data_IF_349981530079
#
_entry.id   IF_349981530079
#
_cell.length_a   1.000
_cell.length_b   1.000
_cell.length_c   1.000
_cell.angle_alpha   90.00
_cell.angle_beta   90.00
_cell.angle_gamma   90.00
#
_symmetry.space_group_name_H-M   'P 1'
#
loop_
_entity.id
_entity.type
_entity.pdbx_description
1 polymer ?
#
# COMPACT_ATOMS: atom_id res chain seq x y z
N UNK A 1 -5.42 -13.24 14.21
CA UNK A 1 -4.40 -12.63 14.61
C UNK A 1 -3.07 -12.42 13.59
N UNK A 2 -3.28 -11.94 12.68
CA UNK A 2 -1.89 -11.79 11.62
C UNK A 2 -0.20 -10.86 12.25
N UNK A 3 0.42 -11.60 11.19
CA UNK A 3 1.73 -10.85 11.40
C UNK A 3 2.38 -9.77 10.46
N UNK A 4 2.11 -8.97 10.45
CA UNK A 4 1.88 -7.94 9.52
C UNK A 4 3.56 -6.72 9.82
N UNK A 5 4.40 -7.00 8.08
CA UNK A 5 4.82 -6.30 8.13
C UNK A 5 4.42 -4.82 7.29
N UNK A 6 5.21 -3.60 7.35
CA UNK A 6 4.82 -2.78 6.64
C UNK A 6 6.42 -1.88 6.25
N UNK A 7 6.09 -1.77 5.06
CA UNK A 7 7.99 -1.28 4.47
C UNK A 7 7.70 -0.03 4.42
N UNK A 8 8.43 1.12 4.80
CA UNK A 8 8.14 2.52 4.96
C UNK A 8 7.33 3.22 6.22
N UNK A 9 7.33 3.98 6.92
CA UNK A 9 7.35 4.90 7.97
C UNK A 9 6.82 6.31 8.22
N UNK A 10 6.70 6.28 6.43
CA UNK A 10 5.90 7.47 6.01
C UNK A 10 4.17 7.38 6.32
N UNK A 11 3.54 8.98 5.82
CA UNK A 11 2.28 9.47 6.30
C UNK A 11 1.53 7.39 6.15
N UNK A 12 1.79 7.28 4.71
CA UNK A 12 0.96 6.11 4.47
C UNK A 12 0.89 4.34 5.42
N UNK A 13 1.99 4.22 5.81
CA UNK A 13 2.96 3.06 6.53
C UNK A 13 2.59 3.55 7.71
N UNK A 14 2.63 4.54 8.63
CA UNK A 14 1.76 5.03 9.62
C UNK A 14 0.48 4.79 10.33
N UNK A 15 0.06 5.15 9.14
CA UNK A 15 -1.81 5.51 9.17
C UNK A 15 -1.89 3.91 9.36
N UNK A 16 -1.61 3.07 8.24
CA UNK A 16 -2.02 1.32 8.22
C UNK A 16 -1.48 0.86 9.61
N UNK A 17 -0.22 1.25 9.58
CA UNK A 17 0.59 0.45 11.08
C UNK A 17 -0.89 0.90 12.00
N UNK A 18 -1.13 1.91 12.91
CA UNK A 18 -2.41 2.59 13.61
C UNK A 18 -3.23 1.20 13.43
N UNK A 19 -3.81 1.50 12.61
CA UNK A 19 -5.21 0.89 12.32
C UNK A 19 -5.47 -0.29 12.19
N UNK A 20 -3.81 -1.02 11.50
CA UNK A 20 -3.96 -2.60 11.76
C UNK A 20 -3.59 -3.14 13.30
N UNK A 21 -2.74 -2.39 14.01
CA UNK A 21 -2.58 -2.75 15.59
C UNK A 21 -3.70 -2.63 16.13
N UNK A 22 -4.62 -1.70 15.87
CA UNK A 22 -5.82 -1.15 16.36
C UNK A 22 -7.11 -2.25 16.11
N UNK A 23 -7.01 -3.15 15.31
CA UNK A 23 -7.67 -4.32 15.23
C UNK A 23 -7.13 -5.64 15.34
N UNK A 24 -6.11 -5.23 16.32
CA UNK A 24 -5.62 -6.66 16.82
C UNK A 24 -4.29 -7.36 16.11
N UNK A 25 -3.66 -6.58 15.40
CA UNK A 25 -2.75 -7.19 14.36
C UNK A 25 -1.10 -7.25 15.29
N UNK A 26 -0.05 -8.07 14.79
CA UNK A 26 1.53 -8.06 15.44
C UNK A 26 1.75 -7.09 14.02
N UNK A 27 2.02 -5.66 14.40
CA UNK A 27 2.61 -5.06 13.16
C UNK A 27 4.34 -4.50 13.25
N UNK A 28 4.98 -4.28 12.50
CA UNK A 28 5.86 -4.34 12.58
C UNK A 28 6.54 -3.16 11.39
N UNK A 29 6.92 -2.13 11.50
CA UNK A 29 7.25 -0.91 10.50
C UNK A 29 9.10 -1.32 10.14
N UNK A 30 9.00 -1.76 8.84
CA UNK A 30 10.09 -1.65 8.62
C UNK A 30 10.64 0.18 8.30
N UNK A 31 12.24 0.69 8.82
CA UNK A 31 12.70 1.54 8.58
C UNK A 31 13.99 1.25 8.52
N UNK A 32 14.93 2.56 7.64
CA UNK A 32 16.37 2.33 7.52
C UNK A 32 17.21 1.88 9.09
N UNK A 33 16.94 2.63 9.96
CA UNK A 33 17.50 2.84 10.95
C UNK A 33 16.99 2.63 12.38
N UNK A 34 16.67 1.40 12.59
CA UNK A 34 15.69 1.05 13.88
C UNK A 34 16.00 2.34 15.06
N UNK A 35 17.31 2.00 14.97
CA UNK A 35 18.00 2.93 16.18
C UNK A 35 17.74 4.74 16.28
N UNK A 36 17.52 5.17 15.05
CA UNK A 36 17.04 6.58 14.76
C UNK A 36 15.52 6.60 15.36
N UNK A 37 14.73 5.48 15.62
CA UNK A 37 13.47 5.49 15.74
C UNK A 37 13.01 5.62 17.34
N UNK A 38 13.89 6.79 18.23
CA UNK A 38 13.95 6.83 19.83
C UNK A 38 12.77 7.54 20.10
N UNK A 39 12.14 7.89 19.45
CA UNK A 39 10.67 8.53 19.86
C UNK A 39 9.60 7.82 18.15
N UNK A 40 8.67 6.95 18.63
CA UNK A 40 7.66 6.44 17.60
C UNK A 40 6.57 8.17 17.28
N UNK A 41 6.58 8.01 16.13
CA UNK A 41 5.96 9.50 15.83
C UNK A 41 5.04 9.77 16.56
N UNK A 42 4.96 10.82 17.34
CA UNK A 42 3.97 11.28 18.36
C UNK A 42 2.71 10.68 17.89
N UNK A 43 1.65 10.10 18.31
CA UNK A 43 0.44 9.40 18.46
C UNK A 43 1.04 7.73 17.53
N UNK A 44 2.16 7.32 17.53
CA UNK A 44 2.40 5.98 17.22
C UNK A 44 1.45 5.45 18.41
N UNK A 45 1.06 3.60 18.64
CA UNK A 45 0.47 2.72 19.62
C UNK A 45 1.61 2.12 20.27
N UNK A 46 1.56 2.33 21.52
CA UNK A 46 2.99 1.94 22.27
C UNK A 46 3.14 -0.10 21.81
N UNK A 47 2.50 -0.70 21.30
CA UNK A 47 2.88 -1.83 21.19
C UNK A 47 3.07 -1.90 19.43
N UNK A 48 3.47 -0.83 18.80
CA UNK A 48 4.22 -0.64 17.27
C UNK A 48 5.48 -1.49 17.56
N UNK A 49 6.32 -2.28 16.72
CA UNK A 49 7.64 -2.68 16.70
C UNK A 49 7.99 -1.70 15.61
N UNK A 50 9.81 -1.85 15.72
CA UNK A 50 10.26 -1.32 14.63
C UNK A 50 11.28 -2.31 14.78
N UNK A 51 11.60 -2.50 13.26
CA UNK A 51 12.88 -3.06 12.83
C UNK A 51 13.31 -2.39 11.12
N UNK A 52 14.43 -3.61 11.06
CA UNK A 52 15.06 -2.71 9.59
C UNK A 52 14.02 -4.02 7.98
N UNK A 53 14.15 -3.13 7.28
CA UNK A 53 13.24 -3.69 6.11
C UNK A 53 13.09 -4.67 6.17
N UNK A 54 14.74 -5.81 6.42
CA UNK A 54 14.91 -7.10 6.23
C UNK A 54 14.16 -8.19 6.90
N UNK A 55 14.53 -7.83 8.24
CA UNK A 55 13.98 -8.25 9.52
C UNK A 55 12.43 -8.25 9.34
N UNK A 56 11.80 -7.05 8.84
CA UNK A 56 10.68 -6.81 8.99
C UNK A 56 9.77 -7.64 8.04
N UNK A 57 10.57 -7.83 6.74
CA UNK A 57 9.82 -8.58 5.88
C UNK A 57 10.60 -10.12 5.88
N UNK A 58 11.24 -10.80 6.84
CA UNK A 58 11.54 -11.82 7.54
C UNK A 58 10.44 -12.51 8.12
N UNK A 59 10.15 -11.53 9.04
CA UNK A 59 9.23 -12.28 10.07
C UNK A 59 8.11 -12.18 9.83
N UNK A 60 7.43 -11.49 8.88
CA UNK A 60 6.02 -10.89 8.79
C UNK A 60 5.27 -12.35 8.12
N UNK A 61 4.16 -12.22 7.71
CA UNK A 61 2.98 -13.35 7.27
C UNK A 61 2.40 -12.85 6.15
N UNK A 62 2.17 -11.19 6.29
CA UNK A 62 2.17 -10.37 5.25
C UNK A 62 2.60 -8.94 5.11
N UNK A 63 3.33 -8.55 4.11
CA UNK A 63 3.65 -7.45 3.85
C UNK A 63 3.23 -6.67 2.78
N UNK A 64 3.25 -5.29 3.51
CA UNK A 64 2.77 -4.16 2.74
C UNK A 64 3.74 -2.94 2.20
N UNK A 65 3.93 -3.01 1.14
CA UNK A 65 4.77 -1.69 0.57
C UNK A 65 4.13 -0.66 0.75
N UNK A 66 4.46 0.12 1.36
CA UNK A 66 4.42 1.77 1.25
C UNK A 66 5.85 2.85 1.48
N UNK A 67 6.98 2.04 0.23
CA UNK A 67 7.98 3.00 0.30
C UNK A 67 7.57 3.74 -1.12
N UNK A 68 7.99 4.98 -1.39
CA UNK A 68 8.39 5.44 -2.72
C UNK A 68 8.22 5.14 -3.77
N UNK A 69 7.14 4.99 -4.82
CA UNK A 69 6.77 3.83 -5.66
C UNK A 69 8.28 3.20 -6.58
N UNK A 70 9.33 5.14 -6.85
CA UNK A 70 10.29 5.32 -7.58
C UNK A 70 11.19 4.22 -7.47
N UNK A 71 11.36 4.02 -6.16
CA UNK A 71 12.54 3.21 -5.64
C UNK A 71 12.00 1.71 -5.11
N UNK A 72 10.85 1.54 -4.58
CA UNK A 72 10.30 0.28 -4.83
C UNK A 72 10.53 -1.00 -5.62
N UNK A 73 10.87 -0.75 -6.85
CA UNK A 73 10.76 -2.18 -7.53
C UNK A 73 12.79 -2.78 -7.19
N UNK A 74 13.48 -1.97 -7.07
CA UNK A 74 14.67 -1.74 -6.55
C UNK A 74 14.95 -3.01 -5.15
N UNK A 75 14.26 -1.90 -3.99
CA UNK A 75 14.53 -1.97 -2.72
C UNK A 75 14.20 -3.01 -2.43
N UNK A 76 12.53 -3.60 -3.35
CA UNK A 76 11.63 -5.33 -2.72
C UNK A 76 12.17 -6.21 -3.84
N UNK A 77 13.39 -6.14 -4.88
CA UNK A 77 14.13 -7.13 -5.62
C UNK A 77 15.14 -7.82 -4.90
N UNK A 78 15.54 -6.46 -3.61
CA UNK A 78 16.79 -7.20 -2.84
C UNK A 78 15.91 -7.74 -1.74
N UNK A 79 15.09 -8.03 -1.33
CA UNK A 79 14.13 -8.82 -0.52
C UNK A 79 13.69 -9.96 -0.92
N UNK A 80 13.78 -10.04 -1.86
CA UNK A 80 13.22 -11.18 -2.78
C UNK A 80 13.46 -12.97 -1.96
N UNK A 81 14.60 -13.33 -1.29
CA UNK A 81 14.45 -14.20 -0.19
C UNK A 81 13.72 -14.05 0.99
N UNK A 82 13.53 -12.97 1.61
CA UNK A 82 12.52 -12.77 2.63
C UNK A 82 10.84 -12.36 2.06
N UNK A 83 11.03 -12.05 0.94
CA UNK A 83 9.23 -11.98 0.35
C UNK A 83 8.90 -13.59 -0.10
N UNK A 84 9.44 -14.41 -0.18
CA UNK A 84 9.12 -15.47 -0.82
C UNK A 84 8.22 -16.46 -0.04
N UNK A 85 7.09 -16.69 -0.83
CA UNK A 85 5.95 -17.91 -0.37
C UNK A 85 5.19 -16.44 0.45
N UNK A 86 5.16 -15.39 0.54
CA UNK A 86 4.59 -14.40 1.11
C UNK A 86 3.61 -13.62 0.66
N UNK A 87 2.47 -13.22 0.57
CA UNK A 87 1.28 -11.80 0.36
C UNK A 87 2.54 -10.47 0.14
N UNK A 88 2.37 -10.23 -0.73
CA UNK A 88 3.50 -8.85 -0.77
C UNK A 88 2.01 -7.82 -1.42
N UNK A 89 1.45 -7.03 0.10
CA UNK A 89 0.45 -5.81 -0.72
C UNK A 89 0.85 -4.63 -1.29
N UNK A 90 0.68 -4.38 -2.22
CA UNK A 90 1.51 -2.68 -2.81
C UNK A 90 0.40 -1.34 -3.08
N UNK A 91 0.51 -0.80 -1.64
CA UNK A 91 -0.11 0.30 -2.06
C UNK A 91 0.29 1.85 -2.84
N UNK A 92 1.59 1.37 -3.53
CA UNK A 92 2.82 2.64 -3.99
C UNK A 92 1.77 2.90 -5.36
N UNK A 93 2.14 4.16 -5.98
CA UNK A 93 2.31 4.54 -6.95
C UNK A 93 3.68 4.94 -7.44
N UNK A 94 4.30 4.25 -8.94
CA UNK A 94 5.57 4.45 -9.17
C UNK A 94 5.20 5.80 -10.03
N UNK A 95 5.82 7.06 -9.58
CA UNK A 95 5.81 8.40 -10.45
C UNK A 95 6.84 9.08 -10.40
N UNK A 96 7.27 9.96 -11.22
CA UNK A 96 8.35 11.16 -11.38
C UNK A 96 7.68 11.91 -10.95
N UNK A 97 7.98 13.16 -10.04
CA UNK A 97 7.52 14.37 -9.56
C UNK A 97 7.59 15.27 -10.72
N UNK A 98 6.79 16.13 -10.53
CA UNK A 98 6.83 17.34 -11.67
C UNK A 98 7.48 18.34 -10.55
N UNK A 99 7.35 19.83 -11.46
CA UNK A 99 8.17 20.69 -10.78
C UNK A 99 7.70 21.11 -9.50
N UNK A 100 6.41 21.15 -9.21
CA UNK A 100 6.01 21.49 -8.04
C UNK A 100 5.43 20.36 -6.60
N UNK A 101 6.61 19.33 -7.29
CA UNK A 101 6.44 17.98 -6.24
C UNK A 101 5.52 17.14 -6.10
N UNK A 102 4.21 17.48 -6.90
CA UNK A 102 2.93 16.26 -7.18
C UNK A 102 3.40 15.57 -7.95
N UNK A 103 3.01 14.31 -8.29
CA UNK A 103 3.08 13.22 -9.53
C UNK A 103 2.87 14.01 -10.76
N UNK A 104 3.99 13.62 -11.32
CA UNK A 104 4.04 14.00 -12.87
C UNK A 104 3.79 13.04 -13.41
N UNK A 105 4.71 12.14 -14.30
CA UNK A 105 4.66 10.94 -15.13
C UNK A 105 4.76 9.60 -14.56
N UNK A 106 3.94 8.84 -15.30
CA UNK A 106 4.34 7.34 -14.50
C UNK A 106 5.60 7.09 -14.81
N UNK A 107 6.87 6.27 -13.93
CA UNK A 107 7.36 5.07 -14.50
C UNK A 107 7.70 4.21 -14.83
N UNK A 108 6.44 3.37 -15.25
CA UNK A 108 6.36 2.70 -16.11
C UNK A 108 4.74 2.67 -17.18
N UNK A 109 4.99 3.53 -17.66
CA UNK A 109 4.11 3.73 -19.25
C UNK A 109 3.73 2.73 -19.84
N UNK A 110 2.59 2.03 -20.25
CA UNK A 110 2.65 0.70 -20.40
C UNK A 110 2.16 -0.40 -19.51
N UNK A 111 2.62 -0.48 -18.04
CA UNK A 111 2.59 -0.88 -17.52
C UNK A 111 2.45 -0.87 -15.92
N UNK A 112 3.01 -1.34 -15.06
CA UNK A 112 2.49 -0.79 -13.64
C UNK A 112 4.12 -1.32 -12.56
N UNK A 113 4.00 -0.64 -11.34
CA UNK A 113 4.68 -1.44 -10.55
C UNK A 113 4.28 -2.52 -10.45
N UNK A 114 3.47 -2.73 -10.33
CA UNK A 114 2.87 -3.75 -9.30
C UNK A 114 3.27 -5.33 -10.27
N UNK A 115 2.67 -4.90 -12.47
CA UNK A 115 3.53 -6.17 -12.89
C UNK A 115 4.89 -6.10 -12.69
N UNK A 116 6.07 -4.92 -12.46
CA UNK A 116 7.27 -5.07 -12.25
C UNK A 116 7.78 -6.12 -11.02
N UNK A 117 7.37 -5.79 -10.16
CA UNK A 117 7.36 -6.29 -8.49
C UNK A 117 7.32 -7.97 -8.97
N UNK A 118 5.89 -8.32 -9.61
CA UNK A 118 5.82 -9.40 -9.87
C UNK A 118 6.56 -10.11 -10.62
N UNK A 119 7.20 -9.53 -11.55
CA UNK A 119 8.20 -10.14 -12.59
C UNK A 119 9.31 -10.37 -11.51
N UNK A 120 9.75 -9.93 -10.75
CA UNK A 120 11.01 -9.52 -9.88
C UNK A 120 11.06 -10.52 -8.92
N UNK A 121 9.81 -11.12 -8.47
CA UNK A 121 9.33 -11.60 -7.33
C UNK A 121 8.09 -12.87 -7.65
N UNK A 122 8.89 -13.89 -8.51
CA UNK A 122 7.84 -14.50 -8.68
C UNK A 122 7.21 -16.17 -7.73
N UNK A 123 8.16 -16.12 -6.70
CA UNK A 123 7.67 -16.52 -5.62
C UNK A 123 6.70 -15.75 -4.68
N UNK A 124 6.42 -15.14 -4.92
CA UNK A 124 6.01 -13.64 -4.17
C UNK A 124 4.46 -13.62 -4.59
N UNK A 125 3.17 -13.47 -3.87
CA UNK A 125 1.68 -13.41 -4.12
C UNK A 125 1.72 -11.62 -3.99
N UNK A 126 2.05 -11.25 -5.16
CA UNK A 126 1.29 -9.46 -5.33
C UNK A 126 0.28 -9.59 -5.24
N UNK A 127 -0.37 -8.48 -4.16
CA UNK A 127 -1.76 -7.81 -4.34
C UNK A 127 -1.41 -6.28 -4.61
N UNK A 128 -2.09 -5.88 -5.62
CA UNK A 128 -2.79 -4.06 -6.17
C UNK A 128 -3.19 -3.79 -4.90
N UNK A 129 -3.51 -2.47 -4.48
CA UNK A 129 -4.73 -1.90 -3.79
C UNK A 129 -4.72 -0.76 -3.15
N UNK A 130 -5.39 -0.15 -2.54
CA UNK A 130 -5.62 0.78 -1.98
C UNK A 130 -4.65 2.35 -2.69
N UNK A 131 -4.56 2.52 -3.63
CA UNK A 131 -3.50 3.24 -4.45
C UNK A 131 -3.77 4.51 -5.36
N UNK A 132 -5.75 4.71 -5.59
CA UNK A 132 -6.18 5.46 -6.17
C UNK A 132 -6.84 5.93 -5.08
N UNK A 133 -6.78 6.31 -3.62
CA UNK A 133 -7.37 7.20 -2.72
C UNK A 133 -6.10 7.66 -1.70
N UNK A 134 -6.52 8.92 -0.78
CA UNK A 134 -5.09 9.82 -0.32
C UNK A 134 -5.17 8.35 0.99
N UNK A 135 -3.87 8.74 1.42
CA UNK A 135 -3.91 7.94 2.56
C UNK A 135 -4.82 7.75 4.14
N UNK A 136 -5.27 9.31 4.37
CA UNK A 136 -6.47 8.75 5.50
C UNK A 136 -7.60 8.08 4.66
N UNK A 137 -7.63 8.13 3.64
CA UNK A 137 -9.13 7.22 3.28
C UNK A 137 -8.46 5.96 3.14
N UNK A 138 -7.33 5.02 3.17
CA UNK A 138 -6.89 4.04 2.78
C UNK A 138 -7.36 3.04 4.13
N UNK A 139 -7.76 4.20 5.68
CA UNK A 139 -7.83 3.28 6.61
C UNK A 139 -8.99 4.00 7.71
N UNK A 140 -10.30 4.98 6.73
CA UNK A 140 -10.90 5.31 7.32
C UNK A 140 -12.08 5.70 5.60
N UNK A 141 -12.99 4.94 4.85
CA UNK A 141 -13.35 4.98 3.91
C UNK A 141 -14.55 5.71 4.63
N UNK A 142 -15.09 5.46 5.53
CA UNK A 142 -16.39 6.22 5.94
C UNK A 142 -16.39 7.78 5.85
N UNK A 143 -15.12 7.96 6.06
CA UNK A 143 -14.72 9.83 5.48
C UNK A 143 -15.31 10.69 5.22
N UNK A 144 -15.98 9.81 3.71
CA UNK A 144 -15.69 10.52 2.42
C UNK A 144 -17.46 9.85 2.51
N UNK A 145 -18.39 11.46 2.53
CA UNK A 145 -20.24 11.49 1.73
C UNK A 145 -20.53 9.83 0.63
N UNK A 146 -19.80 9.53 -0.02
CA UNK A 146 -19.92 8.36 -0.71
C UNK A 146 -18.88 7.52 -0.78
N UNK A 147 -19.20 6.66 -0.15
CA UNK A 147 -18.44 5.16 0.46
C UNK A 147 -17.17 5.09 -1.15
N UNK A 148 -16.31 4.69 -1.10
CA UNK A 148 -15.04 4.73 -1.86
C UNK A 148 -15.35 3.07 -2.32
N UNK A 149 -14.70 2.54 -3.92
CA UNK A 149 -14.34 1.90 -3.99
C UNK A 149 -12.59 1.32 -3.69
N UNK A 150 -12.44 0.26 -3.25
CA UNK A 150 -10.93 -0.40 -3.32
C UNK A 150 -10.84 -1.46 -4.17
N UNK A 151 -9.87 -1.02 -5.33
CA UNK A 151 -9.58 -2.06 -6.01
C UNK A 151 -8.50 -3.21 -5.93
N UNK A 152 -9.01 -4.52 -6.33
CA UNK A 152 -7.49 -5.13 -6.06
C UNK A 152 -7.49 -6.12 -7.40
N UNK A 153 -6.17 -6.00 -7.68
CA UNK A 153 -5.17 -6.75 -8.84
C UNK A 153 -4.26 -7.66 -8.59
N UNK A 154 -3.96 -8.99 -8.70
CA UNK A 154 -3.42 -10.06 -8.45
C UNK A 154 -3.48 -11.38 -9.24
N UNK A 155 -2.04 -12.11 -9.48
CA UNK A 155 -2.32 -13.25 -10.09
C UNK A 155 -3.60 -14.82 -8.91
N UNK A 156 -2.76 -14.62 -7.55
CA UNK A 156 -3.51 -15.61 -6.54
C UNK A 156 -4.75 -15.10 -5.97
N UNK A 157 -6.00 -16.07 -6.32
CA UNK A 157 -7.23 -15.51 -5.75
C UNK A 157 -7.15 -15.92 -3.91
N UNK A 158 -5.90 -16.54 -3.22
CA UNK A 158 -6.32 -16.83 -2.05
C UNK A 158 -5.29 -15.47 -1.61
N UNK A 159 -4.38 -14.98 -1.82
CA UNK A 159 -3.78 -14.05 -1.56
C UNK A 159 -4.58 -12.51 -2.05
N UNK A 160 -5.54 -12.55 -2.82
CA UNK A 160 -6.32 -11.58 -3.02
C UNK A 160 -7.74 -11.57 -1.64
N UNK A 161 -8.30 -12.91 -2.04
CA UNK A 161 -9.17 -12.83 -0.21
C UNK A 161 -8.41 -12.35 1.06
N UNK A 162 -6.99 -12.87 1.49
CA UNK A 162 -6.76 -12.18 2.57
C UNK A 162 -5.95 -10.94 2.70
N UNK A 163 -6.42 -10.27 1.15
CA UNK A 163 -6.15 -8.86 1.53
C UNK A 163 -7.22 -7.92 1.65
N UNK A 164 -8.50 -9.12 0.74
CA UNK A 164 -9.93 -8.16 1.16
C UNK A 164 -10.47 -8.75 2.40
N UNK A 165 -10.13 -9.48 3.36
CA UNK A 165 -9.95 -9.73 4.60
C UNK A 165 -9.86 -8.62 5.60
N UNK A 166 -7.80 -8.53 5.22
CA UNK A 166 -7.53 -7.41 5.78
C UNK A 166 -8.17 -5.35 5.63
N UNK A 167 -8.52 -5.58 4.37
CA UNK A 167 -9.49 -4.44 3.83
C UNK A 167 -10.65 -4.07 4.77
N UNK A 168 -11.03 -5.52 5.31
CA UNK A 168 -12.45 -5.20 5.98
C UNK A 168 -11.70 -4.69 7.56
N UNK A 169 -10.74 -5.29 8.59
CA UNK A 169 -9.86 -4.67 9.11
C UNK A 169 -9.58 -3.17 9.27
N UNK A 170 -9.71 -2.96 8.10
CA UNK A 170 -9.02 -1.41 7.70
C UNK A 170 -10.27 -0.53 8.14
N UNK A 171 -11.74 -1.09 7.91
CA UNK A 171 -12.92 -0.54 7.61
C UNK A 171 -13.95 -0.20 6.00
N UNK A 172 -13.14 -1.68 5.15
CA UNK A 172 -13.77 -1.44 4.09
C UNK A 172 -15.07 -2.50 3.76
N UNK A 173 -16.27 -2.33 3.43
CA UNK A 173 -17.12 -2.97 3.54
C UNK A 173 -16.90 -3.61 2.06
N UNK A 174 -17.00 -5.64 2.31
CA UNK A 174 -17.14 -6.29 1.20
C UNK A 174 -17.67 -6.08 -0.28
N UNK A 175 -18.29 -5.26 -0.30
CA UNK A 175 -18.93 -4.60 -1.27
C UNK A 175 -18.45 -3.52 -1.86
N UNK A 176 -17.77 -3.03 -1.24
CA UNK A 176 -16.68 -1.80 -1.92
C UNK A 176 -15.01 -2.04 -2.06
N UNK A 177 -15.29 -3.37 -2.21
CA UNK A 177 -13.92 -4.04 -2.44
C UNK A 177 -13.98 -4.74 -4.29
N UNK A 178 -13.46 -4.55 -4.99
CA UNK A 178 -13.60 -4.82 -6.16
C UNK A 178 -12.25 -5.91 -6.82
N UNK A 179 -12.91 -7.23 -7.37
CA UNK A 179 -11.37 -7.97 -8.01
C UNK A 179 -11.42 -7.22 -9.29
N UNK A 180 -10.56 -6.63 -9.84
CA UNK A 180 -10.00 -6.21 -10.94
C UNK A 180 -9.56 -7.48 -11.97
N UNK A 181 -9.33 -8.69 -11.04
CA UNK A 181 -8.34 -10.06 -11.84
C UNK A 181 -7.11 -9.55 -11.83
N UNK A 182 -6.53 -10.27 -13.11
CA UNK A 182 -4.74 -10.59 -12.67
C UNK A 182 -3.89 -9.10 -12.62
N UNK A 183 -2.52 -9.06 -12.35
CA UNK A 183 -1.82 -8.62 -11.84
C UNK A 183 -1.67 -6.90 -12.79
N UNK A 184 -2.04 -7.39 -14.32
CA UNK A 184 -1.90 -6.68 -15.16
C UNK A 184 -2.78 -5.17 -15.03
N UNK A 185 -3.99 -5.63 -14.44
CA UNK A 185 -4.77 -4.74 -14.36
C UNK A 185 -4.59 -3.57 -13.43
N UNK A 186 -3.50 -3.86 -12.23
CA UNK A 186 -2.82 -2.91 -11.91
C UNK A 186 -2.58 -1.30 -12.76
N UNK A 187 -2.28 -1.51 -14.26
CA UNK A 187 -1.60 -0.69 -15.04
C UNK A 187 -2.73 0.74 -15.11
N UNK A 188 -3.94 0.11 -14.85
CA UNK A 188 -5.57 0.99 -15.16
C UNK A 188 -5.13 1.79 -13.74
N UNK A 189 -5.21 1.16 -12.38
CA UNK A 189 -5.39 1.63 -11.16
C UNK A 189 -4.05 2.72 -10.70
N UNK A 190 -2.74 2.22 -11.39
CA UNK A 190 -1.46 3.31 -10.61
C UNK A 190 -2.06 4.28 -11.93
N UNK A 191 -2.28 4.23 -13.50
CA UNK A 191 -2.46 5.86 -14.21
C UNK A 191 -3.86 6.36 -13.41
N UNK A 192 -4.45 5.68 -12.60
CA UNK A 192 -5.11 6.93 -12.22
C UNK A 192 -4.63 8.05 -11.04
N UNK A 193 -3.69 7.62 -10.77
CA UNK A 193 -2.40 8.75 -9.88
C UNK A 193 -2.20 10.12 -10.54
N UNK A 194 -2.14 9.87 -12.12
CA UNK A 194 -2.51 10.97 -13.08
C UNK A 194 -3.31 12.38 -12.80
N UNK A 195 -4.67 12.12 -12.32
CA UNK A 195 -5.49 12.64 -12.10
C UNK A 195 -5.75 13.71 -10.53
N UNK A 196 -4.28 13.19 -9.72
CA UNK A 196 -4.44 13.41 -8.56
C UNK A 196 -3.87 15.17 -8.23
N UNK A 197 -2.99 15.40 -9.02
CA UNK A 197 -2.27 17.10 -9.18
C UNK A 197 -3.63 17.42 -9.48
N UNK A 198 -4.14 17.64 -10.32
CA UNK A 198 -5.25 18.34 -10.69
C UNK A 198 -6.62 18.41 -9.79
N UNK A 199 -6.98 17.70 -9.63
CA UNK A 199 -7.91 17.66 -8.02
C UNK A 199 -6.61 17.95 -7.01
N UNK A 200 -5.76 18.34 -6.17
CA UNK A 200 -5.04 18.73 -5.59
C UNK A 200 -5.29 19.93 -5.72
N UNK A 201 -4.56 20.64 -6.51
CA UNK A 201 -4.45 22.06 -7.68
C UNK A 201 -6.03 22.84 -7.48
N UNK A 202 -6.91 21.82 -7.58
CA UNK A 202 -8.23 22.58 -7.44
C UNK A 202 -8.91 22.67 -6.42
N UNK A 203 -9.03 21.51 -5.33
CA UNK A 203 -9.49 21.35 -4.07
C UNK A 203 -8.54 21.36 -3.01
N UNK A 204 -7.59 21.82 -3.14
CA UNK A 204 -6.41 21.62 -1.94
C UNK A 204 -6.29 20.46 -1.70
N UNK A 205 -5.62 20.22 -0.51
CA UNK A 205 -5.17 18.91 0.17
C UNK A 205 -6.81 18.13 1.37
N UNK A 206 -7.54 17.46 0.55
CA UNK A 206 -8.74 17.22 1.11
C UNK A 206 -9.32 15.63 1.12
N UNK A 207 -9.47 14.73 2.07
CA UNK A 207 -9.60 13.37 1.82
C UNK A 207 -10.57 13.37 0.43
N UNK A 208 -10.23 12.58 -0.26
CA UNK A 208 -10.67 12.02 -1.81
C UNK A 208 -9.98 11.03 -2.14
N UNK A 209 -10.79 10.49 -3.28
CA UNK A 209 -10.60 8.63 -3.71
C UNK A 209 -11.23 8.87 -5.28
N UNK A 210 -10.26 8.10 -6.23
CA UNK A 210 -10.91 8.04 -7.42
C UNK A 210 -11.86 6.39 -7.48
N UNK A 211 -12.87 6.21 -7.27
CA UNK A 211 -13.80 5.12 -7.02
C UNK A 211 -14.67 4.83 -8.63
N UNK A 212 -15.45 3.78 -8.03
CA UNK A 212 -16.65 3.03 -9.19
C UNK A 212 -17.65 3.78 -8.36
N UNK A 213 -18.65 4.50 -9.47
CA UNK A 213 -20.21 5.30 -8.62
C UNK A 213 -20.83 4.63 -9.63
N UNK A 214 -21.61 3.67 -8.44
CA UNK A 214 -22.69 2.01 -9.42
C UNK A 214 -23.74 2.09 -8.18
#
# INVERSE_FOLDING_TARGET
MTSIGILGAGRVGANLAVKLSAAGHRVTLGVRNPEDTAAPAAGLPPRLAFADQQTTARTADIVINATPGVTSLDRLAGLRTELSGKILVDVSNATRDADDGLPGDLCYPGSSLAEKLQAALPDTHVVKTLNTMLFMVMTAPETLATPPTAYLSGEDQKAKKTVADLLGDLGWQPERIEDLGGITTARATEAMILVVPHILRRHGFKPFAVSLAR
#
